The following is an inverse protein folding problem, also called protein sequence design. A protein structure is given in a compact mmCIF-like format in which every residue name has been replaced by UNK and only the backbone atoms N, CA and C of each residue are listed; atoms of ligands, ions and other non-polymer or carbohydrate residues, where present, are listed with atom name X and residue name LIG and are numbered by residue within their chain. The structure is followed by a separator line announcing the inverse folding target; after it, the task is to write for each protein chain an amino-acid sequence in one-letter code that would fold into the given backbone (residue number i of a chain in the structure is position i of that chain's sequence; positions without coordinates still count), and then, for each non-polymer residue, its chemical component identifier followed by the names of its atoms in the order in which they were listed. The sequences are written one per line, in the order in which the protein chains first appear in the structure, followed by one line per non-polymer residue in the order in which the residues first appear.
data_IF_909705542324
#
_entry.id   IF_909705542324
#
_cell.length_a   1.000
_cell.length_b   1.000
_cell.length_c   1.000
_cell.angle_alpha   90.00
_cell.angle_beta   90.00
_cell.angle_gamma   90.00
#
_symmetry.space_group_name_H-M   'P 1'
#
loop_
_entity.id
_entity.type
_entity.pdbx_description
1 polymer ?
#
# COMPACT_ATOMS: atom_id res chain seq x y z
N UNK A 1 -4.08 8.43 -3.69
CA UNK A 1 -5.72 7.14 -4.60
C UNK A 1 -4.18 6.09 -4.14
N UNK A 2 -4.03 5.64 -3.24
CA UNK A 2 -3.50 4.66 -2.58
C UNK A 2 -4.43 3.50 -2.31
N UNK A 3 -4.30 1.54 -2.92
CA UNK A 3 -5.40 1.17 -2.61
C UNK A 3 -6.25 1.39 -1.58
N UNK A 4 -5.77 1.91 -0.37
CA UNK A 4 -7.42 1.75 0.68
C UNK A 4 -7.49 3.30 0.33
N UNK A 5 -7.33 4.31 -0.30
CA UNK A 5 -7.85 5.63 -0.66
C UNK A 5 -8.89 5.43 -1.70
N UNK A 6 -8.80 4.43 -2.37
CA UNK A 6 -9.33 4.15 -3.56
C UNK A 6 -10.68 3.23 -2.94
N UNK A 7 -10.16 2.36 -2.42
CA UNK A 7 -11.51 1.58 -1.75
C UNK A 7 -12.49 2.52 -1.12
N UNK A 8 -11.97 3.14 -0.24
CA UNK A 8 -12.46 4.43 0.43
C UNK A 8 -13.42 4.88 -0.13
N UNK A 9 -13.23 6.12 -1.31
CA UNK A 9 -13.48 6.56 -1.92
C UNK A 9 -14.46 5.97 -3.01
N UNK A 10 -14.52 4.93 -3.19
CA UNK A 10 -15.58 3.73 -4.00
C UNK A 10 -16.86 3.41 -3.45
N UNK A 11 -16.45 2.91 -1.77
CA UNK A 11 -17.79 2.82 -1.11
C UNK A 11 -18.45 3.88 -0.60
N UNK A 12 -18.09 5.04 -0.40
CA UNK A 12 -18.37 6.75 -0.24
C UNK A 12 -19.02 7.17 -1.31
N UNK A 13 -18.82 6.74 -2.64
CA UNK A 13 -19.11 7.49 -3.25
C UNK A 13 -20.55 6.54 -3.76
N UNK A 14 -20.58 5.39 -3.70
CA UNK A 14 -21.37 4.00 -3.55
C UNK A 14 -22.83 4.02 -3.23
N UNK A 15 -22.67 5.11 -1.47
CA UNK A 15 -23.74 4.55 -0.86
C UNK A 15 -24.16 6.30 -0.83
N UNK A 16 -25.82 6.00 -0.06
CA UNK A 16 -26.81 7.04 0.10
C UNK A 16 -26.93 7.00 1.29
N UNK A 17 -27.15 8.08 1.95
CA UNK A 17 -27.62 8.23 3.66
C UNK A 17 -28.96 7.86 3.74
N UNK A 18 -28.89 6.55 4.33
CA UNK A 18 -30.36 6.06 4.69
C UNK A 18 -31.30 6.77 5.05
N UNK A 19 -30.90 7.85 6.16
CA UNK A 19 -31.80 8.64 6.88
C UNK A 19 -32.52 10.59 5.83
N UNK A 20 -31.53 10.79 4.84
CA UNK A 20 -31.87 11.62 3.43
C UNK A 20 -31.63 11.50 2.69
N UNK A 21 -31.32 10.13 2.13
CA UNK A 21 -31.31 9.88 0.39
C UNK A 21 -30.46 10.74 -0.15
N UNK A 22 -29.48 11.37 0.39
CA UNK A 22 -28.51 12.33 -0.33
C UNK A 22 -27.03 11.49 0.08
N UNK A 23 -26.21 11.79 -1.49
CA UNK A 23 -25.32 11.41 -1.72
C UNK A 23 -24.26 11.78 -0.74
N UNK A 24 -23.18 11.62 -0.37
CA UNK A 24 -21.48 12.95 0.08
C UNK A 24 -21.04 13.01 -1.06
N UNK A 25 -20.32 13.94 -0.81
CA UNK A 25 -19.40 15.12 -1.43
C UNK A 25 -18.21 14.23 -1.52
N UNK A 26 -17.39 13.71 -2.69
CA UNK A 26 -16.19 12.89 -2.06
C UNK A 26 -15.34 13.50 -2.81
N UNK A 27 -14.54 13.77 -2.68
CA UNK A 27 -12.85 14.95 -3.15
C UNK A 27 -11.82 14.04 -2.44
N UNK A 28 -11.07 13.83 -3.97
CA UNK A 28 -9.89 12.88 -3.78
C UNK A 28 -9.05 13.34 -4.59
N UNK A 29 -7.92 13.71 -3.30
CA UNK A 29 -6.54 14.09 -3.87
C UNK A 29 -5.04 12.99 -4.12
N UNK A 30 -4.54 13.17 -4.56
CA UNK A 30 -3.17 12.00 -5.08
C UNK A 30 -2.55 12.81 -5.70
N UNK A 31 -0.94 12.57 -5.02
CA UNK A 31 0.09 12.95 -5.23
C UNK A 31 0.48 12.32 -6.34
N UNK A 32 0.61 11.39 -7.18
CA UNK A 32 1.12 10.58 -8.28
C UNK A 32 0.03 10.98 -9.43
N UNK A 33 -1.20 11.18 -9.24
CA UNK A 33 -2.31 11.27 -10.30
C UNK A 33 -1.96 9.95 -10.96
N UNK A 34 -1.77 8.93 -10.68
CA UNK A 34 -2.02 7.27 -11.26
C UNK A 34 -2.25 6.21 -10.36
N UNK A 35 -2.78 5.21 -10.41
CA UNK A 35 -2.90 4.15 -9.37
C UNK A 35 -1.39 3.43 -10.02
N UNK A 36 -0.65 2.78 -8.63
CA UNK A 36 0.00 1.75 -8.89
C UNK A 36 0.01 0.24 -7.73
N UNK A 37 -0.56 -0.72 -8.52
CA UNK A 37 -0.79 -1.88 -7.50
C UNK A 37 0.65 -2.47 -7.18
N UNK A 38 1.05 -2.16 -6.13
CA UNK A 38 2.77 -2.23 -6.01
C UNK A 38 2.72 -3.82 -5.40
N UNK A 39 1.90 -4.49 -5.21
CA UNK A 39 2.61 -5.55 -4.82
C UNK A 39 2.95 -6.58 -6.33
N UNK A 40 2.65 -5.98 -7.41
CA UNK A 40 3.07 -6.55 -8.93
C UNK A 40 4.56 -5.41 -9.37
N UNK A 41 4.76 -4.77 -8.70
CA UNK A 41 6.05 -3.60 -8.95
C UNK A 41 7.31 -4.65 -9.11
N UNK A 42 7.29 -5.72 -8.39
CA UNK A 42 8.93 -6.00 -8.52
C UNK A 42 8.82 -7.25 -9.99
N UNK A 43 7.80 -8.14 -10.03
CA UNK A 43 7.93 -8.59 -10.91
C UNK A 43 8.04 -7.65 -12.47
N UNK A 44 7.23 -6.58 -12.52
CA UNK A 44 7.26 -5.41 -13.36
C UNK A 44 9.08 -4.70 -13.39
N UNK A 45 9.34 -5.15 -12.65
CA UNK A 45 11.51 -4.97 -12.80
C UNK A 45 11.80 -5.77 -13.80
N UNK A 46 11.23 -6.86 -13.81
CA UNK A 46 11.90 -8.12 -14.87
C UNK A 46 10.92 -8.44 -15.93
N UNK A 47 9.52 -8.00 -16.31
CA UNK A 47 8.63 -8.31 -16.94
C UNK A 47 7.84 -6.96 -16.98
N UNK A 48 8.35 -6.00 -17.59
CA UNK A 48 7.50 -4.01 -17.90
C UNK A 48 6.59 -4.12 -18.05
N UNK A 49 6.29 -4.80 -19.23
CA UNK A 49 4.66 -5.56 -20.17
C UNK A 49 3.54 -5.61 -19.17
N UNK A 50 3.89 -5.90 -17.60
CA UNK A 50 2.93 -6.27 -16.59
C UNK A 50 2.52 -4.41 -16.41
N UNK A 51 3.55 -3.65 -16.50
CA UNK A 51 3.16 -2.62 -15.86
C UNK A 51 1.99 -1.87 -16.35
N UNK A 52 1.64 -2.07 -18.00
CA UNK A 52 0.18 -1.93 -18.59
C UNK A 52 -0.78 -1.93 -17.68
N UNK A 53 -1.30 -3.70 -17.09
CA UNK A 53 -1.92 -3.52 -16.35
C UNK A 53 -2.31 -3.13 -14.59
N UNK A 54 -1.10 -3.06 -14.56
CA UNK A 54 -1.10 -2.17 -13.05
C UNK A 54 -0.40 -1.26 -12.75
N UNK A 55 -0.09 -0.06 -13.58
CA UNK A 55 0.50 1.45 -13.35
C UNK A 55 -1.10 1.78 -14.28
N UNK A 56 -2.34 2.63 -13.66
CA UNK A 56 -3.23 2.88 -14.70
C UNK A 56 -3.76 4.14 -14.30
N UNK A 57 -4.05 5.25 -15.11
CA UNK A 57 -4.23 6.68 -14.56
C UNK A 57 -5.75 6.88 -14.22
N UNK A 58 -5.62 7.83 -12.66
CA UNK A 58 -6.97 7.76 -11.93
C UNK A 58 -8.38 8.01 -12.84
N UNK A 59 -9.70 7.59 -12.74
CA UNK A 59 -10.53 8.26 -12.77
C UNK A 59 -10.60 9.94 -12.75
N UNK A 60 -11.36 10.28 -13.56
CA UNK A 60 -11.53 11.95 -13.96
C UNK A 60 -11.88 12.78 -12.47
N UNK A 61 -11.55 13.70 -11.76
CA UNK A 61 -12.33 14.24 -10.78
C UNK A 61 -11.38 14.19 -9.99
N UNK A 62 -10.17 13.17 -9.96
CA UNK A 62 -9.15 12.97 -8.52
C UNK A 62 -8.32 14.35 -9.10
N UNK A 63 -7.95 15.00 -7.76
CA UNK A 63 -7.14 16.32 -7.86
C UNK A 63 -6.14 15.86 -7.46
N UNK A 64 -4.99 15.99 -8.82
CA UNK A 64 -3.47 15.79 -8.77
C UNK A 64 -2.87 16.59 -8.36
N UNK A 65 -2.11 16.60 -7.04
CA UNK A 65 -2.13 17.58 -5.88
C UNK A 65 -1.13 16.39 -4.46
N UNK A 66 -0.37 17.18 -3.93
CA UNK A 66 -0.18 16.76 -2.75
C UNK A 66 -0.65 17.56 -1.31
N UNK A 67 -0.58 16.89 -0.50
CA UNK A 67 -1.27 17.18 1.00
C UNK A 67 -0.04 18.67 1.65
N UNK A 68 -0.15 19.59 2.14
CA UNK A 68 0.90 20.40 2.70
C UNK A 68 0.49 20.84 4.18
N UNK A 69 -0.69 20.81 4.89
CA UNK A 69 -0.96 21.20 5.72
C UNK A 69 -2.26 20.36 5.69
N UNK A 70 -2.62 19.69 7.25
CA UNK A 70 -3.56 19.37 7.59
C UNK A 70 -4.49 20.30 8.74
N UNK A 71 -4.89 20.96 8.87
CA UNK A 71 -5.92 21.10 9.88
C UNK A 71 -6.97 20.73 10.62
N UNK A 72 -7.15 20.10 11.99
CA UNK A 72 -8.05 18.96 11.99
C UNK A 72 -9.42 19.71 12.62
N UNK A 73 -9.99 19.65 12.74
CA UNK A 73 -11.05 20.30 13.27
C UNK A 73 -11.03 20.44 14.45
N UNK A 74 -11.73 21.74 14.82
CA UNK A 74 -11.70 22.28 15.77
C UNK A 74 -12.50 21.39 16.89
N UNK A 75 -12.05 21.81 18.28
CA UNK A 75 -12.77 21.36 19.71
C UNK A 75 -14.34 21.45 19.33
N UNK A 76 -14.92 22.47 18.63
CA UNK A 76 -16.62 22.81 18.49
C UNK A 76 -17.22 21.66 17.86
N UNK A 77 -16.35 21.00 16.86
CA UNK A 77 -17.20 19.93 16.18
C UNK A 77 -17.58 20.85 14.30
N UNK A 78 -17.73 20.55 13.49
CA UNK A 78 -18.05 21.09 12.08
C UNK A 78 -16.98 20.66 11.22
N UNK A 79 -15.78 19.82 11.04
CA UNK A 79 -14.97 19.75 9.67
C UNK A 79 -13.86 20.37 10.29
N UNK A 80 -13.27 20.03 9.31
CA UNK A 80 -11.87 20.68 9.92
C UNK A 80 -11.02 21.91 8.44
N UNK A 81 -9.75 21.67 7.58
CA UNK A 81 -9.65 22.15 6.82
C UNK A 81 -7.55 21.09 6.18
N UNK A 82 -7.68 21.52 4.80
CA UNK A 82 -6.72 20.34 3.90
C UNK A 82 -5.86 20.93 3.23
N UNK A 83 -5.03 22.26 3.51
CA UNK A 83 -3.84 22.64 2.17
C UNK A 83 -3.22 21.67 1.61
N UNK A 84 -3.22 22.13 0.15
CA UNK A 84 -2.58 21.27 -0.63
C UNK A 84 -1.59 22.25 -1.22
N UNK A 85 -0.36 21.88 -1.68
CA UNK A 85 0.89 21.98 -2.48
C UNK A 85 0.89 23.31 -3.35
N UNK A 86 -0.55 23.18 -3.63
CA UNK A 86 -0.95 24.54 -5.20
C UNK A 86 -1.48 25.11 -4.23
N UNK A 87 -1.30 25.60 -2.97
CA UNK A 87 -2.41 26.77 -2.48
C UNK A 87 -3.77 26.63 -2.05
N UNK A 88 -4.15 25.30 -2.52
CA UNK A 88 -5.95 25.19 -2.91
C UNK A 88 -6.01 24.79 -1.43
N UNK A 89 -7.21 25.48 -1.19
CA UNK A 89 -7.40 24.83 0.22
C UNK A 89 -9.46 24.40 0.17
N UNK A 90 -9.00 23.31 0.91
CA UNK A 90 -10.43 22.28 1.28
C UNK A 90 -10.74 22.46 2.50
N UNK A 91 -12.24 22.43 2.20
CA UNK A 91 -13.16 22.19 3.99
C UNK A 91 -12.95 20.67 3.63
N UNK A 92 -13.39 19.84 4.97
CA UNK A 92 -14.03 18.77 5.36
C UNK A 92 -14.65 18.68 6.37
N UNK A 93 -16.12 17.58 6.03
CA UNK A 93 -16.82 17.00 7.23
C UNK A 93 -16.14 15.96 8.01
N UNK A 94 -15.45 15.00 6.87
CA UNK A 94 -14.68 13.83 7.46
C UNK A 94 -13.64 13.79 6.21
N UNK A 95 -12.21 13.84 7.01
CA UNK A 95 -10.88 13.38 6.12
C UNK A 95 -10.55 12.06 6.18
N UNK A 96 -10.03 11.31 5.22
CA UNK A 96 -9.49 9.92 5.02
C UNK A 96 -7.95 10.13 4.84
N UNK A 97 -6.88 10.06 5.66
CA UNK A 97 -5.29 10.01 5.29
C UNK A 97 -5.70 8.45 4.79
N UNK A 98 -5.01 8.59 3.59
CA UNK A 98 -4.34 7.25 2.90
C UNK A 98 -3.46 6.85 2.21
N UNK A 99 -1.94 7.86 2.71
CA UNK A 99 -1.00 8.51 1.98
C UNK A 99 0.24 7.17 1.96
N UNK A 100 -0.07 6.13 2.61
CA UNK A 100 0.45 5.13 2.17
C UNK A 100 1.87 5.26 2.76
N UNK A 101 2.87 4.77 2.12
CA UNK A 101 4.17 3.98 2.41
C UNK A 101 5.11 4.32 1.62
N UNK A 102 6.46 5.43 1.88
CA UNK A 102 7.14 5.18 0.89
C UNK A 102 8.47 4.40 1.33
N UNK A 103 9.36 3.79 -0.19
CA UNK A 103 10.77 3.08 0.19
C UNK A 103 11.64 3.73 -0.83
N UNK A 104 12.95 3.07 -0.55
CA UNK A 104 13.85 3.16 -1.97
C UNK A 104 13.56 2.81 -2.73
N UNK A 105 13.95 4.19 -3.81
CA UNK A 105 13.98 3.63 -5.73
C UNK A 105 14.46 1.78 -5.45
N UNK A 106 13.88 1.52 -6.36
CA UNK A 106 12.65 1.70 -7.58
C UNK A 106 11.71 1.14 -7.02
N UNK A 107 11.39 0.15 -6.06
CA UNK A 107 10.31 -0.38 -6.22
C UNK A 107 8.88 0.03 -5.15
N UNK A 108 9.20 1.61 -4.69
CA UNK A 108 7.77 1.89 -3.87
C UNK A 108 8.06 3.96 -3.87
N UNK A 109 8.83 4.48 -5.03
CA UNK A 109 9.41 5.38 -5.39
C UNK A 109 7.80 6.26 -4.60
N UNK A 110 8.33 7.01 -3.83
CA UNK A 110 7.21 8.38 -3.30
C UNK A 110 8.33 9.62 -3.31
N UNK A 111 7.96 10.38 -4.10
CA UNK A 111 8.67 11.74 -4.43
C UNK A 111 10.00 11.92 -4.08
N UNK A 112 10.48 10.91 -5.18
CA UNK A 112 12.20 10.92 -5.92
C UNK A 112 11.67 12.33 -6.37
N UNK A 113 13.02 12.79 -6.97
CA UNK A 113 13.56 14.35 -7.92
C UNK A 113 12.72 14.18 -9.35
N UNK A 114 11.97 13.17 -10.07
CA UNK A 114 10.88 13.19 -11.06
C UNK A 114 9.72 13.76 -10.74
N UNK A 115 9.45 13.70 -8.97
CA UNK A 115 7.78 14.75 -8.84
C UNK A 115 8.41 16.41 -9.01
N UNK A 116 9.44 16.39 -8.73
CA UNK A 116 9.91 17.99 -8.97
C UNK A 116 9.99 18.70 -10.28
N UNK A 117 9.24 18.24 -11.42
CA UNK A 117 9.07 19.91 -12.39
C UNK A 117 7.99 19.29 -12.60
N UNK A 118 7.34 20.39 -12.07
CA UNK A 118 5.82 21.20 -12.47
C UNK A 118 6.56 21.66 -13.41
N UNK A 119 6.37 20.89 -14.61
CA UNK A 119 6.29 22.12 -16.09
C UNK A 119 5.40 22.86 -16.39
N UNK A 120 5.13 23.89 -15.95
CA UNK A 120 3.92 25.18 -16.01
C UNK A 120 3.58 24.62 -17.25
N UNK A 121 2.38 24.27 -17.58
CA UNK A 121 2.14 23.96 -19.33
C UNK A 121 0.46 23.86 -19.05
N UNK A 122 -0.36 25.00 -19.96
CA UNK A 122 -1.66 24.92 -20.05
C UNK A 122 -2.67 23.70 -20.75
N UNK A 123 -1.90 22.29 -20.45
CA UNK A 123 -2.57 21.18 -20.61
C UNK A 123 -3.61 20.89 -19.41
N UNK A 124 -4.76 20.30 -19.30
CA UNK A 124 -5.88 20.21 -18.92
C UNK A 124 -5.39 18.66 -18.01
N UNK A 125 -5.30 18.84 -16.97
CA UNK A 125 -5.51 17.74 -15.10
C UNK A 125 -5.41 16.21 -15.62
N UNK A 126 -5.91 15.66 -16.93
CA UNK A 126 -6.25 14.16 -16.96
C UNK A 126 -5.40 13.52 -17.65
N UNK A 127 -4.63 14.95 -18.53
CA UNK A 127 -3.34 14.82 -19.67
C UNK A 127 -1.79 14.17 -18.25
N UNK A 128 -2.09 15.31 -17.24
CA UNK A 128 -0.55 14.94 -16.28
C UNK A 128 -0.81 13.53 -15.51
N UNK A 129 -1.91 13.24 -15.05
CA UNK A 129 -1.73 12.01 -14.82
C UNK A 129 -1.42 10.78 -15.69
N UNK A 130 -1.62 10.47 -16.96
CA UNK A 130 -1.10 10.02 -17.50
C UNK A 130 -0.22 9.43 -18.20
N UNK A 131 0.65 11.14 -18.36
CA UNK A 131 1.95 11.33 -18.72
C UNK A 131 2.95 10.59 -17.38
N UNK A 132 2.50 10.77 -16.53
CA UNK A 132 3.05 10.57 -15.18
C UNK A 132 3.00 8.53 -15.15
N UNK A 133 2.07 8.07 -15.23
CA UNK A 133 1.53 6.28 -15.27
C UNK A 133 2.87 5.98 -16.01
N UNK A 134 2.76 6.57 -17.65
CA UNK A 134 3.75 5.95 -18.54
C UNK A 134 5.28 6.57 -18.38
N UNK A 135 5.46 7.57 -17.56
CA UNK A 135 7.07 7.63 -16.90
C UNK A 135 7.46 6.50 -16.00
N UNK A 136 6.17 6.57 -15.08
CA UNK A 136 6.30 5.08 -14.36
C UNK A 136 6.69 3.65 -15.00
N UNK A 137 5.68 3.62 -16.25
CA UNK A 137 5.90 2.31 -17.07
C UNK A 137 7.90 2.01 -17.53
N UNK A 138 8.17 3.30 -18.27
CA UNK A 138 9.00 3.68 -18.98
C UNK A 138 10.38 3.54 -17.50
N UNK A 139 10.37 4.01 -16.31
CA UNK A 139 10.87 3.85 -14.83
C UNK A 139 11.24 1.81 -14.93
N UNK A 140 10.27 1.06 -14.76
CA UNK A 140 10.16 -0.20 -14.67
C UNK A 140 10.70 -0.73 -15.83
N UNK A 141 10.95 -0.69 -17.06
CA UNK A 141 11.61 -1.08 -18.67
C UNK A 141 12.94 -0.59 -18.24
N UNK A 142 13.26 0.61 -17.97
CA UNK A 142 14.66 1.04 -17.62
C UNK A 142 15.17 0.25 -16.30
N UNK A 143 14.67 -0.26 -15.42
CA UNK A 143 15.35 -1.32 -14.30
C UNK A 143 15.63 -2.57 -14.82
N UNK A 144 14.47 -2.95 -15.36
CA UNK A 144 14.22 -4.47 -16.66
C UNK A 144 16.63 -4.37 -17.10
N UNK A 145 16.78 -2.87 -17.77
CA UNK A 145 17.84 -3.05 -18.72
C UNK A 145 18.99 -3.04 -17.22
N UNK A 146 18.89 -2.34 -16.21
CA UNK A 146 19.84 -2.39 -15.35
C UNK A 146 20.06 -4.02 -14.69
N UNK A 147 18.99 -4.80 -14.56
CA UNK A 147 19.24 -6.02 -14.24
C UNK A 147 19.51 -6.72 -15.10
N UNK A 148 19.87 -6.52 -16.34
CA UNK A 148 19.62 -7.31 -17.57
C UNK A 148 21.31 -7.08 -17.57
N UNK A 149 21.86 -6.02 -17.81
CA UNK A 149 23.66 -5.36 -17.72
C UNK A 149 24.02 -5.89 -16.66
N UNK A 150 23.68 -6.44 -15.32
CA UNK A 150 24.47 -6.28 -13.91
C UNK A 150 24.30 -8.15 -13.92
N UNK A 151 25.69 -8.42 -13.68
CA UNK A 151 26.23 -10.08 -13.01
C UNK A 151 26.21 -9.99 -11.89
N UNK A 152 26.90 -9.10 -10.74
CA UNK A 152 25.63 -9.11 -9.45
C UNK A 152 25.21 -8.49 -8.67
N UNK A 153 24.19 -8.69 -7.90
CA UNK A 153 22.91 -8.45 -7.32
C UNK A 153 23.29 -8.56 -6.25
N UNK A 154 23.26 -7.48 -5.61
CA UNK A 154 22.56 -7.72 -3.98
C UNK A 154 20.86 -7.18 -3.67
N UNK A 155 20.23 -8.17 -2.43
CA UNK A 155 18.97 -7.52 -1.74
C UNK A 155 19.17 -7.39 -1.06
N UNK A 156 18.94 -6.55 -0.25
CA UNK A 156 19.17 -6.14 0.82
C UNK A 156 18.03 -6.26 1.85
N UNK A 157 17.45 -6.79 2.51
CA UNK A 157 16.83 -7.14 3.42
C UNK A 157 15.37 -8.71 3.26
N UNK A 158 15.53 -9.44 3.77
CA UNK A 158 15.28 -11.26 3.53
C UNK A 158 13.21 -11.02 4.15
N UNK A 159 13.17 -9.65 4.02
CA UNK A 159 11.59 -9.86 3.94
C UNK A 159 10.78 -9.83 2.66
N UNK A 160 9.06 -9.77 3.28
CA UNK A 160 8.45 -10.38 1.41
C UNK A 160 8.98 -9.56 0.29
N UNK A 161 9.53 -8.20 0.30
CA UNK A 161 9.96 -7.77 -0.93
C UNK A 161 11.35 -8.35 -1.35
N UNK A 162 12.24 -8.25 -0.52
CA UNK A 162 13.65 -8.90 -0.75
C UNK A 162 13.22 -10.40 -1.54
N UNK A 163 12.66 -11.32 -0.82
CA UNK A 163 12.60 -12.39 -1.36
C UNK A 163 11.57 -12.70 -2.30
N UNK A 164 10.52 -11.84 -2.56
CA UNK A 164 10.03 -11.99 -4.01
C UNK A 164 10.75 -11.07 -5.28
N UNK A 165 11.66 -10.17 -4.64
CA UNK A 165 12.87 -9.40 -5.66
C UNK A 165 13.52 -10.63 -6.03
N UNK A 166 14.37 -10.73 -5.27
CA UNK A 166 15.75 -12.35 -5.86
C UNK A 166 14.83 -13.14 -6.63
N UNK A 167 13.56 -13.94 -5.91
CA UNK A 167 13.13 -14.60 -6.71
C UNK A 167 12.35 -14.50 -8.41
N UNK A 168 11.98 -13.26 -8.51
CA UNK A 168 12.16 -12.82 -9.63
C UNK A 168 12.89 -12.57 -10.64
N UNK A 169 14.19 -12.00 -10.19
CA UNK A 169 15.44 -11.98 -11.09
C UNK A 169 15.93 -13.84 -11.20
N UNK A 170 16.11 -14.11 -10.13
CA UNK A 170 16.64 -15.73 -10.35
C UNK A 170 15.78 -16.18 -11.08
N UNK A 171 14.53 -16.38 -11.01
CA UNK A 171 13.66 -17.37 -11.64
C UNK A 171 13.61 -16.57 -13.28
N UNK A 172 13.76 -15.72 -13.59
CA UNK A 172 13.95 -14.47 -15.16
C UNK A 172 15.58 -14.73 -15.59
N UNK A 173 16.60 -14.74 -15.29
CA UNK A 173 17.87 -14.63 -15.46
C UNK A 173 18.56 -15.70 -14.80
N UNK A 174 18.90 -16.69 -15.33
CA UNK A 174 19.80 -17.66 -15.75
C UNK A 174 21.43 -17.24 -15.56
N UNK A 175 22.06 -17.31 -14.39
CA UNK A 175 23.53 -17.34 -14.59
C UNK A 175 24.24 -16.00 -14.08
N UNK A 176 23.02 -14.95 -13.50
CA UNK A 176 23.54 -13.78 -12.30
C UNK A 176 23.89 -14.75 -11.59
N UNK A 177 24.74 -13.97 -10.85
CA UNK A 177 25.51 -13.79 -9.14
C UNK A 177 23.86 -12.96 -8.46
N UNK A 178 22.92 -13.68 -7.62
CA UNK A 178 22.13 -13.20 -6.83
C UNK A 178 22.13 -13.37 -5.75
N UNK A 179 22.69 -12.35 -4.20
CA UNK A 179 23.01 -12.76 -3.06
C UNK A 179 21.59 -11.90 -2.13
N UNK A 180 21.08 -12.48 -1.78
CA UNK A 180 19.76 -12.10 -0.46
C UNK A 180 20.35 -11.92 0.75
N UNK A 181 20.66 -10.41 1.41
CA UNK A 181 20.79 -10.46 2.74
C UNK A 181 19.73 -10.09 3.44
N UNK A 182 19.70 -10.57 5.13
CA UNK A 182 19.36 -10.75 6.34
C UNK A 182 19.39 -10.70 7.55
N UNK A 183 19.13 -9.59 8.14
CA UNK A 183 19.64 -9.71 9.07
C UNK A 183 18.98 -10.39 10.01
N UNK A 184 17.99 -11.25 9.90
CA UNK A 184 17.49 -12.01 10.93
C UNK A 184 17.89 -13.95 10.54
N UNK A 185 18.20 -14.41 11.49
CA UNK A 185 18.28 -15.84 11.33
C UNK A 185 17.60 -16.51 9.97
N UNK A 186 16.74 -16.19 9.57
CA UNK A 186 16.22 -16.37 8.65
C UNK A 186 15.35 -15.58 7.85
N UNK A 187 15.30 -15.98 6.39
CA UNK A 187 13.89 -15.37 5.75
C UNK A 187 12.62 -15.27 5.54
N UNK A 188 11.95 -14.22 5.66
CA UNK A 188 10.56 -14.47 5.76
C UNK A 188 10.27 -14.15 7.44
N UNK A 189 10.77 -13.63 8.41
CA UNK A 189 10.59 -14.03 9.83
C UNK A 189 9.57 -13.56 10.33
N UNK A 190 8.60 -12.63 9.74
CA UNK A 190 7.16 -12.71 10.19
C UNK A 190 6.13 -13.30 10.09
N UNK A 191 6.78 -14.47 8.97
CA UNK A 191 5.70 -15.39 8.06
C UNK A 191 6.34 -16.81 9.26
N UNK A 192 5.55 -17.59 8.82
CA UNK A 192 5.31 -19.44 9.45
C UNK A 192 6.89 -20.11 8.70
N UNK A 193 7.63 -20.89 9.78
CA UNK A 193 8.96 -21.49 9.31
C UNK A 193 8.84 -22.30 8.15
N UNK A 194 7.55 -22.94 7.83
CA UNK A 194 7.21 -23.92 6.71
C UNK A 194 7.61 -22.75 5.75
N UNK A 195 7.10 -21.42 5.49
CA UNK A 195 6.90 -20.84 4.69
C UNK A 195 7.91 -20.38 3.96
N UNK A 196 9.01 -20.11 5.27
CA UNK A 196 10.69 -20.15 5.02
C UNK A 196 11.64 -20.37 4.40
N UNK A 197 11.25 -21.93 5.46
CA UNK A 197 12.01 -22.99 4.69
C UNK A 197 11.47 -23.77 2.98
N UNK A 198 9.75 -23.35 2.56
CA UNK A 198 10.39 -23.64 1.26
C UNK A 198 10.64 -22.65 0.66
N UNK A 199 10.40 -21.34 0.54
CA UNK A 199 11.14 -19.90 -0.27
C UNK A 199 12.74 -20.49 -0.45
N UNK A 200 13.28 -20.73 1.14
CA UNK A 200 14.62 -21.12 0.84
C UNK A 200 15.31 -21.93 0.13
N UNK A 201 14.43 -23.29 0.01
CA UNK A 201 14.86 -24.07 -0.75
C UNK A 201 14.89 -23.95 -1.95
N UNK A 202 13.64 -22.90 -2.44
CA UNK A 202 13.26 -22.63 -3.86
C UNK A 202 14.65 -21.86 -4.47
N UNK A 203 14.78 -20.76 -3.29
CA UNK A 203 15.62 -19.58 -4.38
C UNK A 203 17.17 -20.44 -3.98
N UNK A 204 17.82 -21.22 -3.18
CA UNK A 204 19.29 -22.31 -3.64
C UNK A 204 19.30 -22.75 -4.58
N UNK A 205 18.12 -23.63 -5.14
CA UNK A 205 17.65 -24.53 -5.99
C UNK A 205 17.76 -23.69 -7.75
N UNK A 206 17.42 -22.01 -7.45
CA UNK A 206 17.94 -20.89 -8.62
C UNK A 206 18.91 -20.24 -8.43
N UNK A 207 20.06 -20.60 -7.08
CA UNK A 207 21.27 -20.16 -7.61
C UNK A 207 21.33 -19.05 -6.73
N UNK A 208 20.18 -18.61 -5.77
CA UNK A 208 20.38 -17.70 -5.33
C UNK A 208 21.22 -17.51 -3.64
N UNK A 209 22.24 -17.37 -3.14
CA UNK A 209 23.09 -16.56 -1.97
C UNK A 209 22.32 -16.05 -0.89
N UNK A 210 21.76 -17.28 0.04
CA UNK A 210 20.71 -16.36 1.59
C UNK A 210 22.15 -16.11 2.37
N UNK A 211 21.99 -15.15 2.96
CA UNK A 211 23.01 -14.77 4.08
C UNK A 211 22.39 -14.21 5.00
N UNK A 212 22.07 -14.85 5.85
CA UNK A 212 21.35 -14.83 7.24
C UNK A 212 21.95 -14.27 8.26
N UNK A 213 21.55 -13.35 8.91
CA UNK A 213 21.81 -13.06 10.43
C UNK A 213 23.09 -12.12 10.12
N UNK A 214 23.19 -11.33 8.60
CA UNK A 214 23.94 -10.26 8.07
C UNK A 214 23.15 -9.06 8.17
N UNK A 215 23.79 -8.06 8.93
CA UNK A 215 23.28 -6.82 8.65
C UNK A 215 24.24 -6.35 7.73
N UNK A 216 23.51 -5.68 6.74
CA UNK A 216 24.25 -5.15 5.84
C UNK A 216 23.34 -3.58 5.32
N UNK A 217 24.12 -2.41 5.49
CA UNK A 217 23.73 -1.10 5.23
C UNK A 217 24.32 -0.91 3.93
N UNK A 218 23.21 0.00 3.17
CA UNK A 218 22.97 0.02 2.14
C UNK A 218 23.95 1.75 2.14
N UNK A 219 25.56 1.67 2.23
CA UNK A 219 25.85 3.18 2.20
C UNK A 219 26.01 3.60 0.34
N UNK A 220 25.68 4.97 0.71
CA UNK A 220 25.48 5.65 -0.59
C UNK A 220 26.88 5.48 -1.71
N UNK A 221 26.50 5.10 -3.04
CA UNK A 221 27.26 5.70 -3.73
C UNK A 221 28.75 5.19 -4.21
N UNK A 222 29.23 4.63 -3.33
CA UNK A 222 31.23 4.48 -3.44
C UNK A 222 31.70 3.00 -3.88
N UNK A 223 30.96 2.31 -3.38
CA UNK A 223 31.51 0.71 -3.24
C UNK A 223 30.94 -0.36 -4.41
N UNK A 224 30.11 0.06 -5.32
CA UNK A 224 29.67 -0.63 -6.19
C UNK A 224 29.30 -0.04 -7.80
N UNK A 225 30.62 0.38 -8.66
CA UNK A 225 30.28 0.57 -9.65
C UNK A 225 30.38 -1.07 -10.73
N UNK A 226 30.34 -2.26 -9.62
CA UNK A 226 30.30 -3.38 -10.48
C UNK A 226 28.85 -4.12 -9.97
N UNK A 227 28.56 -3.56 -8.83
CA UNK A 227 27.23 -4.34 -8.15
C UNK A 227 25.57 -3.66 -7.86
N UNK A 228 25.04 -4.23 -8.88
CA UNK A 228 23.85 -3.84 -8.44
C UNK A 228 22.92 -4.04 -7.33
N UNK A 229 22.99 -2.65 -6.39
CA UNK A 229 21.87 -3.51 -4.93
C UNK A 229 20.64 -2.49 -4.91
N UNK A 230 19.63 -3.61 -4.46
CA UNK A 230 18.09 -3.23 -4.06
C UNK A 230 18.28 -3.24 -2.50
N UNK A 231 17.99 -2.11 -1.88
CA UNK A 231 17.35 -2.12 -0.84
C UNK A 231 15.43 -2.27 -0.25
N UNK A 232 15.78 -3.60 0.33
CA UNK A 232 14.41 -3.89 0.62
C UNK A 232 14.03 -3.88 1.81
N UNK A 233 14.12 -2.58 2.74
CA UNK A 233 13.85 -2.87 3.59
C UNK A 233 13.80 -0.74 4.18
N UNK A 234 13.17 -0.71 5.96
CA UNK A 234 12.96 0.95 5.73
C UNK A 234 11.95 1.78 5.06
N UNK A 235 10.47 0.93 5.31
CA UNK A 235 9.31 1.42 4.55
C UNK A 235 9.23 2.07 5.36
N UNK A 236 8.69 3.75 5.02
CA UNK A 236 8.21 4.77 6.08
C UNK A 236 6.83 5.46 6.01
N UNK A 237 6.25 5.62 6.62
CA UNK A 237 4.82 5.92 6.25
C UNK A 237 4.69 7.47 5.82
N UNK A 238 3.78 7.37 4.95
CA UNK A 238 3.87 8.89 3.92
C UNK A 238 2.98 9.95 4.89
N UNK A 239 3.81 10.96 5.66
CA UNK A 239 3.06 11.81 6.73
C UNK A 239 3.88 12.79 6.76
N UNK A 240 5.08 13.06 5.45
CA UNK A 240 5.68 14.27 5.17
C UNK A 240 5.55 15.67 4.99
N UNK A 241 4.25 15.90 5.88
CA UNK A 241 3.09 17.09 5.70
C UNK A 241 2.86 17.54 6.81
N UNK A 242 2.79 19.21 7.52
CA UNK A 242 2.44 19.65 8.57
C UNK A 242 1.30 18.90 9.30
N UNK A 243 1.03 18.06 10.02
CA UNK A 243 0.08 17.36 10.57
C UNK A 243 -0.02 16.90 12.19
N UNK A 244 -0.64 17.58 12.66
CA UNK A 244 -0.36 18.03 14.35
C UNK A 244 -1.48 16.11 15.05
N UNK A 245 -1.41 15.36 14.30
CA UNK A 245 -2.14 14.36 14.91
C UNK A 245 -0.77 13.68 15.25
N UNK A 246 -1.45 12.72 16.34
CA UNK A 246 -0.35 11.91 17.08
C UNK A 246 -0.16 10.69 16.06
N UNK A 247 1.50 10.76 16.31
CA UNK A 247 2.05 9.48 15.64
C UNK A 247 2.73 8.50 16.62
N UNK A 248 2.43 7.04 16.12
CA UNK A 248 3.10 6.45 16.83
C UNK A 248 5.31 6.16 16.88
N UNK A 249 5.92 5.44 17.32
CA UNK A 249 7.24 5.11 17.63
C UNK A 249 7.92 4.98 15.59
N UNK A 250 6.61 4.31 14.89
CA UNK A 250 7.26 4.09 13.76
C UNK A 250 6.88 5.22 12.56
N UNK A 251 5.97 6.06 13.05
CA UNK A 251 5.95 7.15 11.83
C UNK A 251 4.80 7.00 11.91
N UNK A 252 3.76 6.75 12.02
CA UNK A 252 2.29 6.35 11.50
C UNK A 252 1.51 6.84 12.42
N UNK A 253 0.52 7.78 11.10
CA UNK A 253 -0.77 8.05 12.53
C UNK A 253 -1.40 7.51 13.54
N UNK A 254 -1.75 7.75 14.78
CA UNK A 254 -2.33 6.91 15.96
C UNK A 254 -4.05 6.73 15.42
N UNK A 255 -4.53 5.39 15.48
CA UNK A 255 -5.91 5.79 15.15
C UNK A 255 -6.15 4.11 16.01
N UNK A 256 -7.74 4.11 16.36
CA UNK A 256 -8.38 3.35 16.63
C UNK A 256 -8.97 2.37 16.10
N UNK A 257 -9.25 0.76 16.95
CA UNK A 257 -10.12 0.04 16.24
C UNK A 257 -11.21 0.08 15.34
N UNK A 258 -11.75 1.87 15.21
CA UNK A 258 -12.67 2.31 14.21
C UNK A 258 -11.93 2.79 12.84
N UNK A 259 -10.47 3.15 12.97
CA UNK A 259 -10.08 4.15 12.03
C UNK A 259 -9.66 5.41 12.05
N UNK A 260 -10.94 5.85 13.30
CA UNK A 260 -10.39 7.46 13.77
C UNK A 260 -9.36 7.74 14.38
N UNK A 261 -8.93 8.87 14.45
CA UNK A 261 -7.38 9.35 14.62
C UNK A 261 -7.65 9.25 16.23
N UNK A 262 -6.76 9.51 17.17
CA UNK A 262 -6.88 9.36 18.63
C UNK A 262 -7.11 10.61 18.96
N UNK A 263 -7.13 11.64 18.12
CA UNK A 263 -6.85 12.99 18.39
C UNK A 263 -7.91 13.57 17.95
N UNK A 264 -8.61 13.22 16.81
CA UNK A 264 -9.73 13.97 16.04
C UNK A 264 -11.09 13.51 15.68
N UNK A 265 -11.74 12.71 16.09
CA UNK A 265 -13.47 11.84 15.79
C UNK A 265 -13.41 12.27 14.12
N UNK A 266 -13.24 12.70 13.71
CA UNK A 266 -13.58 13.52 12.02
C UNK A 266 -12.47 13.23 11.15
N UNK A 267 -11.19 12.83 11.29
CA UNK A 267 -10.32 12.05 11.17
C UNK A 267 -9.91 11.01 11.11
N UNK A 268 -10.21 10.24 9.61
CA UNK A 268 -9.58 8.53 9.61
C UNK A 268 -8.44 8.52 8.95
N UNK A 269 -7.34 7.72 9.22
CA UNK A 269 -6.32 7.20 8.18
C UNK A 269 -6.19 5.34 8.26
N UNK A 270 -5.70 5.28 6.89
CA UNK A 270 -6.01 3.90 6.54
C UNK A 270 -4.67 3.37 5.96
N UNK A 271 -4.57 1.95 5.93
CA UNK A 271 -3.16 1.62 5.27
C UNK A 271 -1.97 1.78 5.76
N UNK A 272 -1.02 2.12 5.16
CA UNK A 272 0.37 2.07 5.82
C UNK A 272 0.77 3.64 6.53
N UNK A 273 -0.04 4.23 5.86
CA UNK A 273 0.18 6.16 6.78
C UNK A 273 -0.44 5.57 8.39
N UNK A 274 -0.97 4.47 8.87
CA UNK A 274 -1.43 4.53 10.44
C UNK A 274 -0.97 3.18 11.18
N UNK A 275 -1.30 3.32 12.06
CA UNK A 275 -0.56 2.23 13.17
C UNK A 275 -2.07 2.47 14.15
N UNK A 276 -2.66 1.24 14.31
CA UNK A 276 -3.75 0.76 14.83
C UNK A 276 -3.16 0.85 16.44
N UNK A 277 -3.94 1.62 17.32
CA UNK A 277 -3.64 2.10 18.35
C UNK A 277 -4.74 0.60 19.30
N UNK A 278 -4.13 -0.55 20.02
CA UNK A 278 -5.12 -1.29 20.56
C UNK A 278 -5.05 -1.37 22.09
N UNK A 279 -5.62 -0.93 22.48
CA UNK A 279 -5.66 -0.65 24.45
C UNK A 279 -5.25 -2.27 24.85
N UNK A 280 -6.00 -3.22 24.36
CA UNK A 280 -6.59 -4.32 24.89
C UNK A 280 -5.18 -6.00 24.11
N UNK A 281 -4.16 -5.53 23.63
CA UNK A 281 -3.45 -6.22 22.68
C UNK A 281 -1.59 -6.20 23.03
N UNK A 282 -1.63 -5.18 24.09
CA UNK A 282 -0.22 -4.74 24.45
C UNK A 282 0.87 -4.50 23.34
N UNK A 283 0.16 -3.69 22.03
CA UNK A 283 0.69 -2.96 21.14
C UNK A 283 1.16 -3.80 19.71
N UNK A 284 0.28 -4.54 19.41
CA UNK A 284 0.22 -4.88 17.82
C UNK A 284 -0.42 -4.26 16.71
N UNK A 285 1.06 -3.49 17.00
CA UNK A 285 0.15 -2.74 15.87
C UNK A 285 0.24 -3.27 14.25
N UNK A 286 -0.68 -3.41 13.60
CA UNK A 286 -0.97 -4.67 12.49
C UNK A 286 0.26 -4.21 11.13
N UNK A 287 0.35 -5.82 10.89
CA UNK A 287 1.63 -5.47 9.02
C UNK A 287 1.06 -4.60 8.54
N UNK A 288 1.65 -3.52 8.23
CA UNK A 288 1.39 -2.91 6.75
C UNK A 288 1.15 -3.55 5.54
N UNK A 289 0.15 -4.30 5.30
CA UNK A 289 -0.06 -4.97 3.86
C UNK A 289 -1.05 -4.57 3.50
N UNK A 290 -1.55 -4.66 2.13
CA UNK A 290 -2.91 -4.33 1.34
C UNK A 290 -3.90 -5.17 1.44
N UNK A 291 -3.74 -6.56 1.95
CA UNK A 291 -4.94 -6.89 2.50
C UNK A 291 -5.73 -6.00 3.79
N UNK A 292 -4.92 -5.53 4.60
CA UNK A 292 -5.17 -5.14 6.23
C UNK A 292 -5.86 -3.36 5.44
N UNK A 293 -5.11 -2.94 4.35
CA UNK A 293 -5.54 -1.46 3.27
C UNK A 293 -6.68 -1.77 3.66
N UNK A 294 -7.51 -3.20 2.49
CA UNK A 294 -8.50 -2.62 2.18
C UNK A 294 -9.73 -2.84 3.60
N UNK A 295 -9.57 -3.86 4.20
CA UNK A 295 -10.39 -3.99 5.56
C UNK A 295 -10.49 -2.87 6.38
N UNK A 296 -9.17 -1.82 6.25
CA UNK A 296 -9.12 -1.04 7.15
C UNK A 296 -9.78 0.18 6.27
N UNK A 297 -9.66 0.54 5.15
CA UNK A 297 -10.85 1.26 4.12
C UNK A 297 -12.37 1.30 4.20
N UNK A 298 -12.54 -0.08 4.49
CA UNK A 298 -13.98 -0.93 4.52
C UNK A 298 -14.30 -0.02 5.98
N UNK A 299 -13.87 -0.35 7.11
CA UNK A 299 -14.22 0.04 7.98
C UNK A 299 -14.28 1.63 8.74
N UNK A 300 -13.28 2.18 8.16
CA UNK A 300 -13.55 3.88 7.75
C UNK A 300 -14.50 4.39 6.84
N UNK A 301 -15.08 3.92 6.00
CA UNK A 301 -16.09 4.04 5.31
C UNK A 301 -17.37 3.60 6.08
N UNK A 302 -17.44 2.25 6.69
CA UNK A 302 -18.60 1.91 7.81
C UNK A 302 -18.65 3.10 8.08
N UNK A 303 -18.18 3.70 8.83
CA UNK A 303 -17.81 4.52 10.18
C UNK A 303 -18.68 5.53 10.03
N UNK A 304 -17.44 6.49 9.05
CA UNK A 304 -17.85 7.76 8.17
C UNK A 304 -19.45 7.80 8.07
N UNK A 305 -20.05 6.50 7.09
CA UNK A 305 -21.75 6.59 6.95
C UNK A 305 -22.66 6.38 7.93
N UNK A 306 -22.24 5.70 8.86
CA UNK A 306 -23.11 5.47 9.93
C UNK A 306 -22.86 7.24 10.92
N UNK A 307 -21.64 7.98 10.65
CA UNK A 307 -21.47 9.02 11.53
C UNK A 307 -22.41 10.10 10.68
N UNK A 308 -22.37 10.08 9.62
CA UNK A 308 -23.15 11.14 8.53
C UNK A 308 -24.67 10.58 8.77
N UNK A 309 -24.74 9.64 8.66
CA UNK A 309 -26.60 9.52 8.94
C UNK A 309 -27.36 10.22 9.80
N UNK A 310 -26.83 10.47 10.54
CA UNK A 310 -27.33 11.33 12.35
C UNK A 310 -27.32 10.35 13.20
N UNK A 311 -26.68 9.60 13.20
CA UNK A 311 -25.78 8.81 14.57
C UNK A 311 -25.50 9.49 15.33
N UNK A 312 -26.09 10.44 16.29
CA UNK A 312 -25.49 11.67 17.19
C UNK A 312 -24.16 11.41 17.48
N UNK A 313 -23.39 12.26 17.74
CA UNK A 313 -22.65 13.04 18.33
C UNK A 313 -22.92 13.17 20.30
N UNK A 314 -23.56 11.95 20.48
CA UNK A 314 -24.18 11.92 21.98
C UNK A 314 -22.96 10.94 22.17
N UNK A 315 -22.61 11.18 23.77
CA UNK A 315 -21.39 10.18 24.68
C UNK A 315 -21.23 8.68 24.29
N UNK A 316 -21.86 7.94 23.25
CA UNK A 316 -22.14 6.08 23.23
C UNK A 316 -22.10 5.91 21.59
N UNK A 317 -21.21 7.07 20.45
CA UNK A 317 -20.85 6.74 19.08
C UNK A 317 -19.98 5.76 18.98
N UNK A 318 -19.36 4.81 20.24
CA UNK A 318 -18.89 3.95 19.92
C UNK A 318 -19.86 2.74 19.66
N UNK A 319 -21.19 2.49 20.37
CA UNK A 319 -21.97 1.56 20.20
C UNK A 319 -22.47 1.21 19.21
N UNK A 320 -22.67 2.29 17.94
CA UNK A 320 -22.84 1.97 16.29
C UNK A 320 -21.66 2.12 15.71
N UNK A 321 -20.56 2.00 15.96
CA UNK A 321 -19.19 1.42 15.11
C UNK A 321 -18.82 0.63 15.02
N UNK A 322 -18.52 0.46 13.32
CA UNK A 322 -17.66 -0.64 13.27
C UNK A 322 -16.24 -0.58 13.78
N UNK A 323 -15.73 -1.61 14.08
CA UNK A 323 -14.36 -1.48 14.89
C UNK A 323 -13.79 -2.88 13.45
N UNK A 324 -12.43 -2.49 13.92
CA UNK A 324 -11.36 -3.55 13.08
C UNK A 324 -11.59 -4.95 13.46
N UNK A 325 -11.42 -5.21 15.09
CA UNK A 325 -11.75 -6.31 15.37
C UNK A 325 -13.30 -6.83 15.43
N UNK A 326 -14.00 -6.57 14.91
CA UNK A 326 -15.22 -6.89 15.09
C UNK A 326 -15.51 -7.55 13.59
N UNK A 327 -14.67 -7.20 12.92
CA UNK A 327 -15.03 -7.72 11.43
C UNK A 327 -14.28 -8.79 10.90
N UNK A 328 -13.58 -9.69 11.91
CA UNK A 328 -13.17 -11.17 12.03
C UNK A 328 -14.05 -11.74 13.37
N UNK A 329 -15.38 -12.47 13.34
CA UNK A 329 -15.67 -13.17 13.82
C UNK A 329 -14.77 -14.13 14.85
N UNK A 330 -14.71 -14.06 15.73
CA UNK A 330 -14.22 -15.49 16.43
C UNK A 330 -12.74 -15.23 16.59
N UNK A 331 -11.99 -14.11 16.44
CA UNK A 331 -10.37 -14.33 16.66
C UNK A 331 -10.66 -12.63 17.31
N UNK A 332 -9.02 -12.59 18.03
CA UNK A 332 -8.67 -11.34 18.63
C UNK A 332 -8.40 -10.39 17.97
N UNK A 333 -7.16 -10.82 17.05
CA UNK A 333 -6.49 -10.28 15.93
C UNK A 333 -6.74 -10.69 14.70
N UNK A 334 -6.76 -9.76 13.51
CA UNK A 334 -7.04 -10.31 12.21
C UNK A 334 -5.47 -11.61 12.01
N UNK A 335 -6.32 -12.29 10.94
CA UNK A 335 -5.14 -13.31 10.93
C UNK A 335 -3.68 -12.56 9.66
N UNK A 336 -2.55 -12.98 9.88
CA UNK A 336 -1.70 -12.56 8.74
C UNK A 336 -1.93 -13.63 7.63
N UNK A 337 -2.68 -12.54 6.35
CA UNK A 337 -2.87 -13.07 5.24
C UNK A 337 -1.64 -12.37 4.00
N UNK A 338 -0.74 -13.10 3.83
CA UNK A 338 0.67 -12.85 2.70
C UNK A 338 0.89 -14.06 1.92
N UNK A 339 1.14 -13.36 0.68
CA UNK A 339 1.42 -14.48 -0.78
C UNK A 339 2.18 -14.07 -1.07
N UNK A 340 3.98 -14.57 -1.05
CA UNK A 340 4.79 -14.37 -1.69
C UNK A 340 5.05 -15.33 -3.16
N UNK A 341 5.17 -14.53 -4.01
CA UNK A 341 5.66 -15.30 -5.57
C UNK A 341 7.45 -15.71 -5.70
N UNK A 342 7.55 -16.51 -5.57
CA UNK A 342 8.48 -17.62 -5.96
C UNK A 342 8.69 -17.21 -7.45
N UNK A 343 8.60 -16.14 -8.27
CA UNK A 343 8.41 -16.29 -9.98
C UNK A 343 7.34 -16.54 -9.79
N UNK A 344 6.94 -16.68 -11.26
CA UNK A 344 5.81 -17.09 -12.32
C UNK A 344 4.99 -18.40 -11.45
N UNK A 345 5.80 -19.30 -10.94
CA UNK A 345 4.73 -20.68 -11.01
C UNK A 345 4.84 -21.59 -9.64
N UNK A 346 5.83 -21.00 -8.58
CA UNK A 346 5.96 -21.00 -7.38
C UNK A 346 5.38 -19.95 -6.62
N UNK A 347 5.36 -20.34 -4.89
CA UNK A 347 5.31 -19.27 -3.86
C UNK A 347 4.65 -20.02 -2.49
N UNK A 348 4.37 -19.28 -1.52
CA UNK A 348 4.19 -19.77 -0.31
C UNK A 348 3.11 -18.13 -0.04
N UNK A 349 1.95 -19.52 0.51
CA UNK A 349 0.93 -18.46 0.98
C UNK A 349 0.61 -18.88 2.24
N UNK A 350 0.22 -17.85 3.46
CA UNK A 350 -0.41 -17.83 4.83
C UNK A 350 -1.40 -17.10 4.82
N UNK A 351 -2.53 -17.98 5.71
CA UNK A 351 -3.75 -17.32 6.31
C UNK A 351 -3.36 -17.89 7.54
N UNK A 352 -2.98 -17.00 8.64
CA UNK A 352 -3.15 -17.72 10.24
C UNK A 352 -1.88 -18.47 10.47
N UNK A 353 -2.47 -19.63 10.51
CA UNK A 353 -1.79 -21.24 10.89
C UNK A 353 -1.57 -21.53 9.67
N UNK A 354 -2.50 -21.41 8.86
CA UNK A 354 -2.36 -22.13 7.08
C UNK A 354 -1.37 -22.12 6.67
N UNK A 355 -0.36 -22.70 6.01
CA UNK A 355 0.55 -22.69 4.57
C UNK A 355 0.17 -23.36 4.09
N UNK A 356 0.42 -22.66 2.51
CA UNK A 356 0.21 -23.35 1.12
C UNK A 356 1.36 -23.00 0.36
N UNK A 357 2.36 -24.00 -0.41
CA UNK A 357 2.85 -23.97 -0.68
C UNK A 357 3.58 -24.29 -2.65
N UNK A 358 4.28 -23.43 -2.97
CA UNK A 358 3.83 -23.91 -5.06
C UNK A 358 3.04 -23.56 -5.67
N UNK A 359 2.78 -24.27 -6.59
CA UNK A 359 1.46 -23.51 -8.00
C UNK A 359 0.81 -23.12 -6.85
N UNK A 360 0.01 -23.68 -6.42
CA UNK A 360 -1.17 -23.18 -5.86
C UNK A 360 -1.06 -21.71 -4.68
N UNK A 361 -0.10 -21.58 -4.39
CA UNK A 361 -0.11 -20.34 -3.69
C UNK A 361 0.54 -19.45 -5.14
N UNK A 362 0.93 -19.61 -5.96
CA UNK A 362 1.47 -18.45 -7.12
C UNK A 362 0.03 -18.49 -7.74
N UNK A 363 -0.64 -19.35 -8.05
CA UNK A 363 -2.24 -19.18 -8.62
C UNK A 363 -3.04 -18.63 -7.96
N UNK A 364 -2.88 -18.41 -6.73
CA UNK A 364 -3.90 -17.48 -5.68
C UNK A 364 -3.25 -16.29 -5.62
N UNK A 365 -2.41 -15.91 -5.73
CA UNK A 365 -1.46 -14.49 -5.63
C UNK A 365 -2.35 -13.84 -7.21
N UNK A 366 -2.26 -14.86 -8.54
CA UNK A 366 -2.93 -14.11 -9.31
C UNK A 366 -4.12 -14.02 -9.38
N UNK A 367 -4.81 -14.40 -8.50
CA UNK A 367 -6.44 -14.52 -8.66
C UNK A 367 -6.51 -13.23 -7.66
N UNK A 368 -5.66 -12.97 -6.66
CA UNK A 368 -5.87 -11.64 -5.79
C UNK A 368 -5.45 -10.94 -6.44
N UNK A 369 -4.66 -10.97 -7.23
CA UNK A 369 -4.23 -9.77 -8.39
C UNK A 369 -5.03 -9.53 -9.41
N UNK A 370 -5.65 -10.22 -9.77
CA UNK A 370 -6.79 -10.19 -11.22
C UNK A 370 -7.97 -9.68 -10.10
N UNK A 371 -8.41 -9.78 -9.07
CA UNK A 371 -9.40 -9.12 -8.70
C UNK A 371 -9.08 -7.59 -7.98
N UNK A 372 -7.77 -6.90 -7.46
CA UNK A 372 -7.62 -5.90 -7.29
C UNK A 372 -7.73 -4.70 -8.63
N UNK A 373 -7.00 -5.50 -9.50
CA UNK A 373 -6.93 -4.81 -10.89
C UNK A 373 -8.58 -4.56 -11.01
N UNK A 374 -9.34 -5.67 -11.30
CA UNK A 374 -10.31 -4.94 -11.73
C UNK A 374 -11.21 -4.37 -10.87
N UNK A 375 -11.38 -4.41 -9.61
CA UNK A 375 -11.96 -3.49 -8.72
C UNK A 375 -11.43 -1.60 -8.79
N UNK A 376 -9.89 -1.66 -9.32
CA UNK A 376 -9.28 -0.47 -10.11
C UNK A 376 -9.66 0.16 -10.88
N UNK A 377 -9.80 -0.26 -12.04
CA UNK A 377 -10.11 -0.33 -13.57
C UNK A 377 -11.72 -0.25 -13.58
N UNK A 378 -12.69 -0.75 -12.76
CA UNK A 378 -14.26 -0.40 -12.43
C UNK A 378 -14.28 1.12 -12.02
N UNK A 379 -13.45 1.60 -11.43
CA UNK A 379 -13.41 2.70 -10.33
C UNK A 379 -13.00 3.67 -11.79
N UNK A 380 -12.01 3.60 -12.49
CA UNK A 380 -11.34 4.33 -13.67
C UNK A 380 -12.34 4.62 -14.91
N UNK A 381 -13.32 3.48 -15.00
CA UNK A 381 -14.16 3.56 -16.01
C UNK A 381 -15.22 4.42 -15.67
N UNK A 382 -16.00 4.96 -14.42
CA UNK A 382 -16.82 5.61 -13.68
C UNK A 382 -17.97 4.43 -13.58
N UNK A 383 -18.13 3.40 -13.58
CA UNK A 383 -18.57 1.47 -13.80
C UNK A 383 -19.45 1.54 -12.73
N UNK A 384 -20.11 2.09 -11.77
CA UNK A 384 -20.20 1.44 -10.41
C UNK A 384 -20.66 -0.27 -10.56
N UNK A 385 -20.31 -1.15 -11.88
CA UNK A 385 -20.60 -2.81 -12.05
C UNK A 385 -20.39 -3.07 -10.38
N UNK A 386 -21.25 -3.13 -9.86
CA UNK A 386 -21.22 -4.39 -8.87
C UNK A 386 -20.20 -5.85 -8.97
N UNK A 387 -19.09 -5.85 -8.43
CA UNK A 387 -18.83 -7.04 -8.64
C UNK A 387 -19.47 -8.04 -6.92
N UNK A 388 -20.81 -8.32 -7.39
CA UNK A 388 -21.29 -9.43 -6.87
C UNK A 388 -20.22 -10.50 -7.30
N UNK A 389 -19.20 -10.80 -6.17
CA UNK A 389 -18.47 -11.58 -5.87
C UNK A 389 -17.67 -11.88 -4.60
N UNK A 390 -18.07 -12.55 -3.41
CA UNK A 390 -17.54 -12.38 -2.47
C UNK A 390 -16.63 -13.46 -2.37
N UNK A 391 -15.63 -13.32 -2.46
CA UNK A 391 -14.13 -14.55 -2.09
C UNK A 391 -13.64 -13.92 -1.01
N UNK A 392 -13.58 -14.12 0.70
CA UNK A 392 -12.46 -13.54 1.39
C UNK A 392 -11.77 -14.51 1.75
#
# INVERSE_FOLDING_TARGET
ASFAGQRAANLLRSASLPSSGRALDVVQVDAKGYFEYYPSTLRCMVEPEHAEATVLPLPTGVLVDRVARVAPSGRDGGGGRLMLASGRDLAYDYLVLATGSGYAGPIKCFGGAAASTAAEGEGGHADEGSRRAAQRRRALADELKRIEGARDIAVVGGGPVGVELAAEIAGKFRGKKVTLYSKSERILPGMDPRASAFATAWLEKHGVEIRAGECVESDSDEEAAERLVYTCYGSASNVDFECPLSRSSRGGLLVKGTMQSVDDPFVFAVGDCCDVRDADSGGVAAEKTAFLADVQAVVAAKNILAMAAGGAATKGADDALCTLKGFCHGKASLPLVCCISLYKNSGTFQMGGVVVNGYPAAWNKRVIEGFQLDMARNSASGNSGGLKGRVW
#
